data_IF_255625255155
#
_entry.id   IF_255625255155
#
_cell.length_a   1.000
_cell.length_b   1.000
_cell.length_c   1.000
_cell.angle_alpha   90.00
_cell.angle_beta   90.00
_cell.angle_gamma   90.00
#
_symmetry.space_group_name_H-M   'P 1'
#
loop_
_entity.id
_entity.type
_entity.pdbx_description
1 polymer ?
#
# COMPACT_ATOMS: atom_id res chain seq x y z
N UNK A 1 -7.73 2.16 12.49
CA UNK A 1 -8.54 2.63 12.92
C UNK A 1 -10.02 2.73 11.64
N UNK A 2 -11.05 2.57 11.29
CA UNK A 2 -11.83 2.96 9.81
C UNK A 2 -12.13 4.30 10.48
N UNK A 3 -12.67 5.27 9.70
CA UNK A 3 -13.53 6.14 10.02
C UNK A 3 -14.21 6.91 8.58
N UNK A 4 -15.05 7.12 8.16
CA UNK A 4 -16.33 7.78 6.94
C UNK A 4 -15.45 6.64 5.62
N UNK A 5 -14.99 5.15 6.17
CA UNK A 5 -14.76 4.15 4.93
C UNK A 5 -13.02 4.10 5.08
N UNK A 6 -12.81 5.67 5.31
CA UNK A 6 -11.13 5.63 5.54
C UNK A 6 -10.11 4.22 6.42
N UNK A 7 -9.59 3.93 6.20
CA UNK A 7 -8.51 3.39 6.92
C UNK A 7 -7.14 4.37 7.66
N UNK A 8 -7.75 4.92 8.61
CA UNK A 8 -6.42 5.59 9.48
C UNK A 8 -5.58 4.76 10.33
N UNK A 9 -4.31 4.52 9.92
CA UNK A 9 -3.11 3.97 10.39
C UNK A 9 -2.08 4.90 11.20
N UNK A 10 -1.84 4.52 12.38
CA UNK A 10 -0.95 5.76 12.72
C UNK A 10 0.50 4.76 13.11
N UNK A 11 1.29 4.87 12.49
CA UNK A 11 2.88 4.15 12.22
C UNK A 11 2.95 4.18 13.55
N UNK A 12 3.85 2.93 14.41
CA UNK A 12 4.54 2.37 15.37
C UNK A 12 5.54 3.87 15.75
N UNK A 13 6.10 4.29 14.84
CA UNK A 13 6.83 5.11 14.66
C UNK A 13 6.58 6.63 15.83
N UNK A 14 5.28 6.87 15.41
CA UNK A 14 4.95 8.11 15.59
C UNK A 14 4.64 8.10 17.80
N UNK A 15 3.81 7.06 17.80
CA UNK A 15 3.49 6.57 19.44
C UNK A 15 5.04 6.50 20.06
N UNK A 16 6.33 5.48 19.73
CA UNK A 16 7.29 5.71 20.36
C UNK A 16 7.86 7.32 20.15
N UNK A 17 7.82 8.32 19.55
CA UNK A 17 8.14 9.78 19.24
C UNK A 17 7.64 10.33 20.60
N UNK A 18 6.06 10.05 20.28
CA UNK A 18 5.66 10.61 21.34
C UNK A 18 5.94 10.61 22.85
N UNK A 19 5.94 8.85 22.90
CA UNK A 19 6.04 8.17 24.50
C UNK A 19 7.67 9.10 24.83
N UNK A 20 8.39 9.01 23.89
CA UNK A 20 9.72 9.63 23.98
C UNK A 20 10.05 10.83 24.81
N UNK A 21 8.89 11.70 23.88
CA UNK A 21 8.80 13.57 24.38
C UNK A 21 8.09 13.45 25.78
N UNK A 22 7.54 12.88 25.48
CA UNK A 22 6.52 12.69 27.25
C UNK A 22 7.66 12.08 27.84
N UNK A 23 8.23 10.71 28.22
CA UNK A 23 8.99 10.82 29.21
C UNK A 23 10.47 11.91 29.72
N UNK A 24 10.56 12.50 28.26
CA UNK A 24 11.51 13.91 28.26
C UNK A 24 11.33 14.83 29.22
N UNK A 25 10.02 15.22 29.06
CA UNK A 25 8.82 16.28 29.70
C UNK A 25 8.90 15.94 31.36
N UNK A 26 8.37 15.01 31.21
CA UNK A 26 8.47 14.19 32.96
C UNK A 26 9.90 14.52 33.76
N UNK A 27 10.57 13.80 32.72
CA UNK A 27 11.83 13.87 33.31
C UNK A 27 12.63 15.53 34.01
N UNK A 28 12.39 16.33 32.68
CA UNK A 28 13.02 17.47 33.21
C UNK A 28 11.81 18.36 34.12
N UNK A 29 10.43 18.29 34.41
CA UNK A 29 10.09 18.51 35.22
C UNK A 29 10.27 18.22 36.89
N UNK A 30 10.74 16.74 37.10
CA UNK A 30 11.61 16.57 38.36
C UNK A 30 12.83 16.84 38.16
N UNK A 31 13.44 16.99 37.36
CA UNK A 31 15.03 17.60 37.35
C UNK A 31 14.69 19.90 37.82
N UNK A 32 13.47 20.20 37.71
CA UNK A 32 14.04 21.63 37.43
C UNK A 32 12.57 22.02 38.07
N UNK A 33 11.66 21.23 38.42
CA UNK A 33 10.62 20.99 39.50
C UNK A 33 9.53 22.39 38.79
N UNK A 34 9.88 22.68 37.76
CA UNK A 34 9.16 23.35 36.27
C UNK A 34 7.49 22.83 35.94
N UNK A 35 6.20 23.62 36.61
CA UNK A 35 5.19 22.80 35.77
C UNK A 35 5.01 22.86 34.40
N UNK A 36 5.67 24.15 34.04
CA UNK A 36 5.70 24.84 32.93
C UNK A 36 5.89 23.60 31.52
N UNK A 37 6.74 22.52 31.94
CA UNK A 37 7.72 21.57 31.00
C UNK A 37 6.34 21.15 30.67
N UNK A 38 5.56 20.12 31.95
CA UNK A 38 4.49 19.72 31.71
C UNK A 38 2.79 20.16 31.45
N UNK A 39 2.86 22.10 31.01
CA UNK A 39 2.00 22.52 30.98
C UNK A 39 1.85 22.65 29.13
N UNK A 40 3.31 22.57 28.45
CA UNK A 40 3.57 22.90 27.24
C UNK A 40 3.52 21.20 26.74
N UNK A 41 4.39 20.70 27.29
CA UNK A 41 4.78 19.32 26.37
C UNK A 41 3.44 18.85 26.36
N UNK A 42 2.99 18.37 27.25
CA UNK A 42 1.63 17.60 27.20
C UNK A 42 0.81 17.89 25.53
N UNK A 43 0.12 19.20 25.78
CA UNK A 43 -0.14 19.93 24.30
C UNK A 43 0.56 19.73 23.57
N UNK A 44 1.85 19.48 23.24
CA UNK A 44 2.88 19.71 22.26
C UNK A 44 2.99 18.10 21.53
N UNK A 45 2.95 17.25 22.73
CA UNK A 45 3.23 15.93 22.66
C UNK A 45 1.46 15.68 21.38
N UNK A 46 0.45 15.63 22.01
CA UNK A 46 -0.44 15.87 22.00
C UNK A 46 -0.75 16.09 20.29
N UNK A 47 -0.35 16.98 19.96
CA UNK A 47 -0.02 17.64 18.00
C UNK A 47 1.00 16.80 17.35
N UNK A 48 1.85 16.05 18.22
CA UNK A 48 2.13 15.06 17.60
C UNK A 48 2.20 13.86 17.09
N UNK A 49 0.81 13.84 17.30
CA UNK A 49 -0.01 12.20 17.18
C UNK A 49 -1.03 12.97 16.05
N UNK A 50 -1.84 14.11 16.41
CA UNK A 50 -2.77 15.01 15.65
C UNK A 50 -2.58 14.88 14.25
N UNK A 51 -1.33 15.55 13.92
CA UNK A 51 -0.55 16.25 12.82
C UNK A 51 -0.89 14.67 11.66
N UNK A 52 -0.40 13.35 12.08
CA UNK A 52 0.06 12.65 11.31
C UNK A 52 -1.41 11.39 10.92
N UNK A 53 -2.05 11.88 12.22
CA UNK A 53 -3.79 11.26 11.98
C UNK A 53 -3.88 12.12 11.49
N UNK A 54 -4.50 13.32 11.46
CA UNK A 54 -5.31 14.32 10.15
C UNK A 54 -4.58 13.75 8.63
N UNK A 55 -2.74 13.71 8.83
CA UNK A 55 -2.35 13.66 7.24
C UNK A 55 -3.24 12.12 6.47
N UNK A 56 -3.27 11.19 7.20
CA UNK A 56 -3.81 9.58 7.01
C UNK A 56 -5.02 9.85 6.79
N UNK A 57 -5.85 10.54 7.37
CA UNK A 57 -7.41 10.95 7.43
C UNK A 57 -7.47 11.23 5.88
N UNK A 58 -6.63 12.52 5.74
CA UNK A 58 -6.71 13.56 4.39
C UNK A 58 -6.42 12.45 3.19
N UNK A 59 -5.32 12.22 2.83
CA UNK A 59 -4.92 11.18 2.15
C UNK A 59 -5.50 9.90 1.56
N UNK A 60 -6.29 9.57 3.05
CA UNK A 60 -7.16 8.34 2.73
C UNK A 60 -8.29 8.82 2.03
N UNK A 61 -9.12 9.65 1.88
CA UNK A 61 -9.86 10.18 2.07
C UNK A 61 -10.19 10.57 0.66
N UNK A 62 -8.93 11.43 0.01
CA UNK A 62 -8.63 11.71 -1.31
C UNK A 62 -8.62 10.50 -2.16
N UNK A 63 -7.87 9.49 -1.92
CA UNK A 63 -7.91 8.37 -2.41
C UNK A 63 -9.07 7.31 -2.84
N UNK A 64 -10.21 7.46 -1.70
CA UNK A 64 -11.89 6.79 -2.17
C UNK A 64 -12.14 7.96 -2.94
N UNK A 65 -12.23 9.46 -3.04
CA UNK A 65 -12.86 10.02 -4.29
C UNK A 65 -12.41 9.74 -5.38
N UNK A 66 -11.09 9.34 -5.69
CA UNK A 66 -10.53 9.83 -7.05
C UNK A 66 -10.74 8.27 -7.63
N UNK A 67 -10.59 7.07 -6.44
CA UNK A 67 -11.00 5.86 -7.15
C UNK A 67 -11.72 5.62 -8.48
N UNK A 68 -12.85 6.03 -8.24
CA UNK A 68 -14.10 5.78 -9.23
C UNK A 68 -13.63 6.73 -10.28
N UNK A 69 -13.48 7.81 -10.64
CA UNK A 69 -12.77 8.31 -11.95
C UNK A 69 -11.68 7.67 -12.50
N UNK A 70 -10.25 7.25 -11.59
CA UNK A 70 -9.22 6.32 -11.92
C UNK A 70 -9.67 4.75 -12.35
N UNK A 71 -10.60 4.49 -11.94
CA UNK A 71 -11.25 3.20 -12.45
C UNK A 71 -11.85 3.50 -13.99
N UNK A 72 -12.17 4.21 -13.98
CA UNK A 72 -13.63 4.87 -15.31
C UNK A 72 -12.38 5.08 -16.46
N UNK A 73 -11.27 5.66 -16.16
CA UNK A 73 -10.12 6.17 -16.95
C UNK A 73 -8.99 4.90 -17.06
N UNK A 74 -8.81 4.52 -16.18
CA UNK A 74 -7.72 3.68 -16.76
C UNK A 74 -7.61 2.19 -17.64
N UNK A 75 -7.08 2.21 -18.40
CA UNK A 75 -6.57 1.56 -19.46
C UNK A 75 -6.27 0.07 -19.23
N UNK A 76 -6.71 -1.28 -19.05
CA UNK A 76 -5.77 -2.06 -19.19
C UNK A 76 -4.67 -2.45 -20.20
N UNK A 77 -3.07 -2.51 -19.26
CA UNK A 77 -2.05 -2.49 -20.06
C UNK A 77 -0.91 -3.76 -19.42
N UNK A 78 -0.33 -4.42 -20.32
CA UNK A 78 0.79 -5.31 -19.41
C UNK A 78 1.98 -4.37 -19.13
N UNK A 79 2.70 -5.26 -17.85
CA UNK A 79 3.61 -4.59 -17.03
C UNK A 79 4.67 -4.03 -18.10
N UNK A 80 5.07 -5.04 -19.12
CA UNK A 80 6.31 -4.47 -19.96
C UNK A 80 5.73 -2.96 -20.88
N UNK A 81 4.50 -2.91 -20.98
CA UNK A 81 4.59 -1.51 -21.88
C UNK A 81 4.43 -0.44 -20.56
N UNK A 82 4.59 -0.49 -19.31
CA UNK A 82 4.65 0.46 -18.43
C UNK A 82 6.29 1.22 -18.69
N UNK A 83 6.61 2.12 -19.23
CA UNK A 83 7.54 3.24 -19.45
C UNK A 83 7.04 4.46 -19.46
N UNK A 84 8.16 5.06 -20.08
CA UNK A 84 8.36 6.95 -20.68
C UNK A 84 7.01 7.32 -20.94
N UNK A 85 6.43 6.67 -21.78
CA UNK A 85 5.44 6.74 -22.50
C UNK A 85 3.95 6.99 -21.74
N UNK A 86 3.97 6.36 -21.17
CA UNK A 86 3.04 5.78 -19.59
C UNK A 86 2.80 6.83 -18.35
N UNK A 87 3.86 6.95 -18.63
CA UNK A 87 4.35 8.15 -16.97
C UNK A 87 3.18 9.37 -17.32
N UNK A 88 2.22 9.60 -16.15
CA UNK A 88 1.56 10.10 -15.77
C UNK A 88 -0.36 9.57 -16.15
N UNK A 89 0.00 9.12 -16.46
CA UNK A 89 -1.56 8.05 -17.17
C UNK A 89 -2.09 7.25 -16.32
N UNK A 90 -3.33 7.08 -16.01
CA UNK A 90 -4.18 6.01 -15.10
C UNK A 90 -3.72 4.48 -16.08
N UNK A 91 -3.55 3.71 -15.33
CA UNK A 91 -3.10 2.08 -15.78
C UNK A 91 -3.55 1.45 -14.50
N UNK A 92 -4.29 0.42 -15.43
CA UNK A 92 -4.83 -0.70 -14.70
C UNK A 92 -4.05 -2.14 -15.19
N UNK A 93 -3.55 -3.26 -14.11
CA UNK A 93 -2.61 -3.76 -13.85
C UNK A 93 -3.02 -5.19 -13.37
N UNK A 94 -3.45 -6.16 -13.97
CA UNK A 94 -3.61 -7.63 -13.01
C UNK A 94 -2.30 -8.23 -13.00
N UNK A 95 -1.92 -9.21 -11.85
CA UNK A 95 -0.83 -9.89 -11.54
C UNK A 95 -1.11 -10.56 -10.31
N UNK A 96 -0.18 -11.47 -10.29
CA UNK A 96 0.37 -12.04 -8.66
C UNK A 96 1.57 -11.41 -8.35
N UNK A 97 1.21 -10.85 -6.27
CA UNK A 97 1.65 -10.34 -5.53
C UNK A 97 2.78 -11.38 -5.23
N UNK A 98 4.68 -10.94 -5.32
CA UNK A 98 5.52 -11.54 -5.16
C UNK A 98 5.77 -11.27 -4.28
N UNK A 99 6.32 -10.31 -3.74
CA UNK A 99 6.40 -9.06 -2.41
C UNK A 99 5.59 -8.39 -1.55
N UNK A 100 5.63 -8.07 -0.42
CA UNK A 100 5.25 -7.21 0.30
C UNK A 100 5.81 -6.56 1.05
N UNK A 101 6.09 -5.44 1.02
CA UNK A 101 7.16 -4.53 1.93
C UNK A 101 6.42 -3.58 2.39
N UNK A 102 6.53 -2.31 3.45
CA UNK A 102 6.57 -1.49 3.89
C UNK A 102 4.58 -1.50 4.78
N UNK A 103 4.86 -2.50 5.08
CA UNK A 103 3.07 -2.63 5.89
C UNK A 103 3.30 -1.97 7.29
N UNK A 104 4.56 -1.96 7.96
CA UNK A 104 4.79 -1.93 9.26
C UNK A 104 4.45 0.19 8.98
N UNK A 105 5.09 0.84 8.09
CA UNK A 105 4.85 2.35 7.99
C UNK A 105 3.80 2.85 7.56
N UNK A 106 2.67 1.97 7.25
CA UNK A 106 1.15 2.17 6.75
C UNK A 106 1.34 2.89 5.22
N UNK A 107 2.47 2.18 4.64
CA UNK A 107 2.66 2.74 3.15
C UNK A 107 3.09 0.90 2.34
N UNK A 108 2.17 0.68 2.36
CA UNK A 108 2.64 -0.86 1.62
C UNK A 108 2.55 -0.65 0.54
N UNK A 109 3.72 -1.27 -0.37
CA UNK A 109 4.74 -1.50 -1.55
C UNK A 109 4.56 -2.87 -1.68
N UNK A 110 3.53 -3.24 -3.27
CA UNK A 110 3.37 -4.57 -3.97
C UNK A 110 4.26 -4.89 -5.13
N UNK A 111 5.29 -5.63 -4.79
CA UNK A 111 5.78 -6.47 -6.59
C UNK A 111 5.01 -7.21 -6.99
N UNK A 112 4.53 -6.82 -8.62
CA UNK A 112 3.01 -7.32 -8.77
C UNK A 112 4.52 -8.04 -10.05
N UNK A 113 3.94 -9.10 -10.85
CA UNK A 113 4.22 -10.28 -12.10
C UNK A 113 2.93 -10.65 -12.91
N UNK A 114 2.60 -10.29 -13.85
CA UNK A 114 1.54 -10.46 -15.09
C UNK A 114 2.25 -11.49 -16.40
N UNK A 115 3.78 -11.92 -15.61
CA UNK A 115 3.93 -13.05 -16.89
C UNK A 115 5.06 -12.10 -17.58
N UNK A 116 4.40 -10.55 -18.58
CA UNK A 116 5.59 -10.17 -19.26
C UNK A 116 6.79 -9.49 -18.29
N UNK A 117 6.60 -9.28 -17.32
CA UNK A 117 7.55 -8.05 -16.76
C UNK A 117 7.00 -7.99 -15.01
N UNK A 118 7.73 -7.61 -14.19
CA UNK A 118 7.92 -7.16 -12.87
C UNK A 118 7.78 -5.96 -12.15
N UNK A 119 6.73 -5.35 -11.67
CA UNK A 119 6.48 -4.21 -11.28
C UNK A 119 6.71 -3.67 -9.69
N UNK A 120 6.99 -2.19 -9.07
CA UNK A 120 6.54 -2.11 -8.01
C UNK A 120 5.41 -1.21 -7.62
N UNK A 121 4.15 -1.68 -7.26
CA UNK A 121 3.11 -0.79 -6.89
C UNK A 121 3.29 -0.05 -5.38
N UNK A 122 2.93 0.88 -5.27
CA UNK A 122 3.38 1.45 -3.77
C UNK A 122 2.12 2.74 -3.68
N UNK A 123 1.45 2.37 -2.49
CA UNK A 123 0.45 2.95 -1.93
C UNK A 123 0.97 3.91 -0.65
N UNK A 124 0.45 5.47 -0.27
CA UNK A 124 0.81 6.30 0.42
C UNK A 124 -0.34 5.59 1.55
N UNK A 125 -1.28 5.15 1.59
CA UNK A 125 -2.37 4.58 2.76
C UNK A 125 -2.74 3.14 2.84
N UNK A 126 -2.69 2.86 3.90
CA UNK A 126 -3.40 1.19 4.42
C UNK A 126 -4.22 0.84 3.67
N UNK A 127 -4.20 -0.44 2.85
CA UNK A 127 -5.33 -1.21 2.72
C UNK A 127 -6.00 -1.96 3.14
N UNK A 128 -7.44 -1.92 3.10
CA UNK A 128 -8.70 -2.28 3.98
C UNK A 128 -8.26 -3.96 4.03
N UNK A 129 -7.87 -4.34 2.35
CA UNK A 129 -7.50 -5.88 2.29
C UNK A 129 -6.35 -6.31 2.59
N UNK A 130 -6.35 -7.67 2.91
CA UNK A 130 -5.53 -8.34 3.22
C UNK A 130 -4.25 -9.06 2.29
N UNK A 131 -3.56 -8.41 1.50
CA UNK A 131 -2.43 -8.44 0.41
C UNK A 131 -1.65 -9.66 0.89
N UNK A 132 -1.26 -11.04 0.18
CA UNK A 132 -0.63 -11.37 0.79
C UNK A 132 0.31 -12.14 -0.63
N UNK A 133 1.73 -12.59 -0.42
CA UNK A 133 2.51 -13.62 -1.57
C UNK A 133 1.86 -14.38 -2.41
N UNK A 134 1.57 -14.33 -3.25
CA UNK A 134 0.74 -15.44 -4.11
C UNK A 134 -0.64 -14.94 -4.64
N UNK A 135 -1.14 -14.09 -3.86
CA UNK A 135 -2.66 -13.53 -4.52
C UNK A 135 -2.72 -12.83 -5.76
N UNK A 136 -3.14 -13.04 -6.63
CA UNK A 136 -3.38 -12.59 -7.40
C UNK A 136 -4.63 -10.97 -7.33
N UNK A 137 -4.07 -9.98 -8.26
CA UNK A 137 -4.24 -8.82 -7.46
C UNK A 137 -4.72 -7.39 -8.63
N UNK A 138 -5.73 -7.01 -8.82
CA UNK A 138 -6.08 -5.71 -10.05
C UNK A 138 -5.15 -4.51 -9.27
N UNK A 139 -4.61 -3.51 -9.82
CA UNK A 139 -4.22 -2.45 -9.60
C UNK A 139 -4.77 -1.53 -10.11
N UNK A 140 -5.19 -0.27 -10.01
CA UNK A 140 -5.73 0.72 -10.48
C UNK A 140 -4.65 2.05 -9.73
N UNK A 141 -3.97 2.65 -11.17
CA UNK A 141 -3.14 3.65 -10.31
C UNK A 141 -2.49 4.21 -11.46
N UNK A 142 -1.76 5.18 -11.38
CA UNK A 142 -1.02 6.37 -12.04
C UNK A 142 0.58 5.79 -11.96
N UNK A 143 1.05 5.81 -13.00
CA UNK A 143 2.58 5.57 -13.76
C UNK A 143 3.48 6.85 -13.44
N UNK A 144 4.02 7.06 -12.00
CA UNK A 144 4.96 7.52 -11.85
C UNK A 144 6.38 7.38 -11.48
N UNK A 145 7.63 8.29 -11.76
CA UNK A 145 8.98 7.86 -11.55
C UNK A 145 9.36 7.55 -10.25
N UNK A 146 9.85 6.80 -9.65
CA UNK A 146 10.19 7.13 -8.01
C UNK A 146 11.29 8.08 -7.56
N UNK A 147 12.09 8.30 -8.56
CA UNK A 147 13.03 9.57 -8.23
C UNK A 147 12.88 10.08 -9.25
N UNK A 148 12.37 12.05 -9.04
CA UNK A 148 12.81 12.63 -10.70
C UNK A 148 13.48 12.38 -11.61
N UNK A 149 14.90 12.49 -10.95
CA UNK A 149 16.19 11.99 -11.36
C UNK A 149 16.52 10.91 -12.36
N UNK A 150 16.94 9.62 -11.48
CA UNK A 150 17.36 8.39 -11.97
C UNK A 150 16.32 7.20 -11.23
N UNK A 151 15.18 7.39 -11.30
CA UNK A 151 14.47 6.01 -10.56
C UNK A 151 13.29 5.35 -11.49
N UNK A 152 13.68 4.19 -11.32
CA UNK A 152 12.48 3.19 -11.76
C UNK A 152 10.81 3.52 -12.20
N UNK A 153 10.17 3.73 -12.83
CA UNK A 153 8.92 4.11 -13.31
C UNK A 153 8.25 2.62 -12.08
N UNK A 154 7.14 3.32 -11.33
CA UNK A 154 6.59 2.53 -10.25
C UNK A 154 5.01 2.90 -10.60
N UNK A 155 4.41 1.83 -10.24
CA UNK A 155 2.66 2.62 -10.01
C UNK A 155 2.20 2.99 -8.90
N UNK A 156 1.86 4.25 -9.12
CA UNK A 156 1.34 4.95 -7.60
C UNK A 156 -0.17 4.57 -7.19
N UNK A 157 -0.39 3.37 -6.78
CA UNK A 157 -1.32 2.42 -6.26
C UNK A 157 -3.00 2.96 -5.71
N UNK A 158 -3.88 3.60 -6.39
CA UNK A 158 -5.10 4.01 -5.86
C UNK A 158 -6.13 3.06 -5.27
N UNK A 159 -6.22 2.30 -6.14
CA UNK A 159 -7.04 0.85 -5.94
C UNK A 159 -6.16 -0.02 -5.80
N UNK A 160 -7.03 -0.77 -5.13
CA UNK A 160 -5.93 -2.60 -5.30
C UNK A 160 -7.34 -3.80 -4.85
N UNK A 161 -7.56 -4.43 -5.44
CA UNK A 161 -8.61 -6.01 -5.47
C UNK A 161 -8.21 -6.82 -5.82
N UNK A 162 -8.73 -7.79 -4.72
CA UNK A 162 -8.28 -9.40 -5.06
C UNK A 162 -8.94 -9.51 -6.30
N UNK A 163 -8.79 -10.34 -6.98
CA UNK A 163 -9.14 -11.20 -8.23
C UNK A 163 -9.23 -12.59 -7.75
N UNK A 164 -10.45 -13.12 -7.50
CA UNK A 164 -10.89 -14.85 -6.91
C UNK A 164 -11.03 -15.19 -8.34
N UNK A 165 -10.58 -14.91 -9.82
CA UNK A 165 -11.08 -15.80 -10.70
C UNK A 165 -10.13 -16.78 -10.70
N UNK A 166 -10.23 -17.93 -10.70
CA UNK A 166 -10.06 -18.88 -11.66
C UNK A 166 -12.31 -18.87 -11.99
N UNK A 167 -12.26 -18.83 -13.11
CA UNK A 167 -13.79 -19.15 -13.37
C UNK A 167 -14.03 -20.80 -13.18
N UNK A 168 -15.25 -21.55 -12.69
CA UNK A 168 -15.80 -22.50 -12.50
C UNK A 168 -15.21 -23.66 -13.56
N UNK A 169 -15.13 -22.73 -15.29
CA UNK A 169 -15.26 -23.28 -16.31
C UNK A 169 -13.60 -23.76 -16.43
N UNK A 170 -12.41 -22.75 -16.28
CA UNK A 170 -11.16 -22.97 -15.83
C UNK A 170 -10.48 -23.87 -15.50
N UNK A 171 -11.43 -23.91 -14.03
CA UNK A 171 -11.26 -25.40 -13.09
C UNK A 171 -11.29 -26.62 -13.87
N UNK A 172 -12.38 -26.91 -14.54
CA UNK A 172 -12.57 -27.82 -15.13
C UNK A 172 -11.68 -28.47 -15.84
N UNK A 173 -11.30 -27.45 -16.69
CA UNK A 173 -10.10 -28.18 -18.06
C UNK A 173 -8.82 -27.78 -17.30
N UNK A 174 -8.27 -27.14 -16.15
CA UNK A 174 -6.96 -27.25 -15.63
C UNK A 174 -6.87 -28.85 -15.03
N UNK A 175 -8.33 -28.98 -14.44
CA UNK A 175 -8.35 -30.66 -13.69
C UNK A 175 -8.17 -31.45 -15.10
N UNK A 176 -9.05 -31.34 -15.86
CA UNK A 176 -8.76 -32.51 -17.58
C UNK A 176 -7.00 -32.88 -17.74
N UNK A 177 -6.60 -31.40 -17.56
CA UNK A 177 -5.45 -31.44 -18.50
C UNK A 177 -4.16 -31.87 -17.11
N UNK A 178 -4.62 -32.24 -15.98
CA UNK A 178 -3.50 -32.59 -14.98
C UNK A 178 -3.55 -34.09 -14.41
N UNK A 179 -4.88 -34.60 -15.15
CA UNK A 179 -5.14 -36.04 -15.28
C UNK A 179 -4.14 -36.70 -16.04
N UNK A 180 -4.03 -36.24 -17.26
CA UNK A 180 -3.17 -36.34 -18.33
C UNK A 180 -1.63 -36.27 -18.49
N UNK A 181 -1.06 -35.74 -17.35
CA UNK A 181 0.84 -35.92 -17.14
C UNK A 181 0.83 -37.41 -16.29
N UNK A 182 0.21 -37.77 -15.22
CA UNK A 182 0.83 -39.15 -15.08
C UNK A 182 1.25 -40.19 -16.36
N UNK A 183 2.45 -39.95 -16.69
CA UNK A 183 2.49 -41.64 -16.58
C UNK A 183 4.21 -41.48 -17.52
N UNK A 184 5.38 -41.34 -16.76
CA UNK A 184 6.32 -42.38 -16.74
C UNK A 184 7.42 -42.38 -15.62
N UNK A 185 7.23 -43.61 -15.00
CA UNK A 185 7.91 -44.35 -14.16
C UNK A 185 9.42 -44.34 -14.88
N UNK A 186 10.67 -43.86 -14.85
CA UNK A 186 11.66 -44.73 -14.66
C UNK A 186 12.43 -45.56 -13.34
N UNK A 187 12.66 -46.61 -13.80
CA UNK A 187 12.85 -47.76 -12.98
C UNK A 187 14.12 -47.50 -11.79
#
# INVERSE_FOLDING_TARGET
MKIKGVKIGLAPMHIVVVIFFLALFVWSFFATGDGMFLYWGIPLSLCLLIIPLVNSYSVGSQYLKLLPEYEAESKSCRIKQLGPSMAGKPVRIEGVVQNVKGTFINRPGYKIFDGSGTITAQRSTPLDINVRVGDNVQIVGMVVKRFAFAGDYVVHAIGVKKIDTLTPLEMDEALVSSDTRKIKKYH
#
